data_IF_299026577073
#
_entry.id   IF_299026577073
#
_cell.length_a   1.000
_cell.length_b   1.000
_cell.length_c   1.000
_cell.angle_alpha   90.00
_cell.angle_beta   90.00
_cell.angle_gamma   90.00
#
_symmetry.space_group_name_H-M   'P 1'
#
loop_
_entity.id
_entity.type
_entity.pdbx_description
1 polymer ?
#
# COMPACT_ATOMS: atom_id res chain seq x y z
N UNK A 1 -4.09 -2.99 3.15
CA UNK A 1 -4.99 -3.76 1.79
C UNK A 1 -4.17 -4.67 0.60
N UNK A 2 -5.47 -4.92 -0.25
CA UNK A 2 -4.67 -5.44 -1.02
C UNK A 2 -5.19 -5.73 -2.54
N UNK A 3 -5.18 -6.76 -3.31
CA UNK A 3 -5.93 -6.57 -4.58
C UNK A 3 -6.93 -5.96 -4.93
N UNK A 4 -8.22 -5.74 -3.84
CA UNK A 4 -9.27 -5.53 -4.00
C UNK A 4 -9.50 -3.97 -4.29
N UNK A 5 -8.81 -3.24 -3.39
CA UNK A 5 -8.64 -1.92 -3.15
C UNK A 5 -7.76 -1.44 -4.24
N UNK A 6 -6.78 -1.71 -4.57
CA UNK A 6 -5.74 -1.75 -5.91
C UNK A 6 -6.41 -1.86 -7.62
N UNK A 7 -7.63 -2.92 -7.44
CA UNK A 7 -8.16 -3.07 -8.74
C UNK A 7 -9.36 -2.23 -9.40
N UNK A 8 -10.00 -1.28 -8.16
CA UNK A 8 -10.76 -0.16 -8.56
C UNK A 8 -10.40 0.94 -9.82
N UNK A 9 -11.32 1.57 -10.22
CA UNK A 9 -10.97 2.52 -11.49
C UNK A 9 -10.62 3.53 -10.74
N UNK A 10 -10.51 4.12 -10.09
CA UNK A 10 -9.63 4.91 -9.34
C UNK A 10 -8.70 4.25 -8.07
N UNK A 11 -7.63 3.06 -8.00
CA UNK A 11 -7.48 2.21 -7.07
C UNK A 11 -6.00 3.54 -6.47
N UNK A 12 -5.13 4.47 -7.76
CA UNK A 12 -4.25 5.01 -7.20
C UNK A 12 -4.74 6.04 -6.65
N UNK A 13 -5.84 7.02 -6.53
CA UNK A 13 -6.21 8.06 -5.88
C UNK A 13 -7.05 7.58 -4.22
N UNK A 14 -7.13 6.03 -4.16
CA UNK A 14 -7.79 5.82 -3.18
C UNK A 14 -6.61 5.14 -2.56
N UNK A 15 -5.06 4.68 -3.01
CA UNK A 15 -4.12 5.01 -1.94
C UNK A 15 -3.71 6.17 -1.61
N UNK A 16 -3.77 6.92 -2.35
CA UNK A 16 -3.30 8.44 -1.88
C UNK A 16 -3.92 8.83 -0.75
N UNK A 17 -5.21 8.77 -0.53
CA UNK A 17 -6.03 8.98 0.08
C UNK A 17 -5.35 8.36 1.90
N UNK A 18 -5.75 7.28 1.65
CA UNK A 18 -4.88 5.82 2.58
C UNK A 18 -3.31 6.99 3.24
N UNK A 19 -2.39 7.08 2.14
CA UNK A 19 -1.45 7.69 2.54
C UNK A 19 -1.58 9.05 3.41
N UNK A 20 -2.63 9.85 3.15
CA UNK A 20 -2.54 11.01 3.28
C UNK A 20 -2.95 11.24 4.53
N UNK A 21 -4.45 10.24 4.98
CA UNK A 21 -4.49 10.48 6.55
C UNK A 21 -3.63 9.94 7.60
N UNK A 22 -2.83 8.94 6.96
CA UNK A 22 -1.49 8.67 7.86
C UNK A 22 -0.83 9.71 8.28
N UNK A 23 -0.59 10.51 7.21
CA UNK A 23 0.25 11.61 6.92
C UNK A 23 -0.28 12.51 7.88
N UNK A 24 -1.67 13.33 7.88
CA UNK A 24 -2.13 13.85 8.85
C UNK A 24 -2.14 13.83 10.37
N UNK A 25 -2.29 12.29 10.33
CA UNK A 25 -2.70 11.96 12.01
C UNK A 25 -1.18 11.13 12.51
N UNK A 26 -0.02 11.58 12.36
CA UNK A 26 1.47 11.79 12.52
C UNK A 26 1.57 10.27 12.84
N UNK A 27 0.77 9.38 11.91
CA UNK A 27 0.70 7.72 11.95
C UNK A 27 1.98 7.22 11.12
N UNK A 28 3.18 8.02 10.65
CA UNK A 28 3.66 8.03 9.40
C UNK A 28 4.93 7.64 10.48
N UNK A 29 5.83 6.45 10.30
CA UNK A 29 7.02 5.84 11.01
C UNK A 29 7.05 5.56 12.68
N UNK A 30 6.19 5.19 12.77
CA UNK A 30 5.49 4.79 14.20
C UNK A 30 5.44 3.20 14.06
N UNK A 31 6.11 2.39 15.20
CA UNK A 31 5.99 1.09 15.37
C UNK A 31 4.53 0.42 15.35
N UNK A 32 3.67 -0.26 14.29
CA UNK A 32 2.12 -1.01 14.19
C UNK A 32 1.60 0.13 13.90
N UNK A 33 1.85 1.03 13.22
CA UNK A 33 1.40 2.21 12.50
C UNK A 33 1.96 2.61 10.86
N UNK A 34 1.57 3.29 10.18
CA UNK A 34 1.67 3.27 8.61
C UNK A 34 0.96 2.89 7.72
N UNK A 35 0.64 3.07 6.68
CA UNK A 35 -0.35 2.41 5.83
C UNK A 35 0.34 1.32 5.19
N UNK A 36 0.05 0.16 5.36
CA UNK A 36 0.46 -1.14 5.10
C UNK A 36 -0.51 -2.02 4.01
N UNK A 37 -0.15 -2.25 2.75
CA UNK A 37 -0.25 -2.72 1.87
C UNK A 37 0.02 -4.16 1.61
N UNK A 38 -0.73 -5.39 1.45
CA UNK A 38 -0.20 -6.73 1.62
C UNK A 38 -0.04 -7.14 0.16
N UNK A 39 0.91 -7.69 0.01
CA UNK A 39 1.42 -8.19 -1.12
C UNK A 39 0.65 -9.69 -1.49
N UNK A 40 0.57 -10.22 -2.47
CA UNK A 40 0.18 -11.80 -3.07
C UNK A 40 1.00 -12.78 -2.64
N UNK A 41 1.76 -12.98 -3.63
CA UNK A 41 2.73 -14.01 -3.51
C UNK A 41 3.39 -13.57 -2.45
N UNK A 42 4.45 -14.72 -1.87
CA UNK A 42 5.41 -14.75 -0.91
C UNK A 42 6.59 -14.11 -1.43
N UNK A 43 6.93 -14.20 -2.75
CA UNK A 43 8.39 -12.97 -2.93
C UNK A 43 7.57 -12.16 -4.48
N UNK A 44 6.75 -11.91 -4.22
CA UNK A 44 6.13 -10.46 -5.39
C UNK A 44 7.14 -9.29 -5.01
N UNK A 45 7.42 -9.11 -3.68
CA UNK A 45 8.30 -7.68 -3.58
C UNK A 45 9.80 -8.06 -4.08
N UNK A 46 10.42 -9.88 -4.15
CA UNK A 46 11.35 -9.67 -4.27
C UNK A 46 11.72 -10.09 -5.55
N UNK A 47 10.85 -10.57 -6.00
CA UNK A 47 10.94 -11.23 -7.68
C UNK A 47 11.70 -9.87 -8.82
N UNK A 48 12.91 -10.26 -9.18
CA UNK A 48 13.30 -9.35 -10.15
C UNK A 48 12.88 -9.56 -11.28
N UNK A 49 12.00 -9.06 -12.15
CA UNK A 49 12.13 -9.55 -13.53
C UNK A 49 12.86 -10.07 -14.25
N UNK A 50 12.97 -10.45 -14.92
CA UNK A 50 13.54 -11.31 -15.70
C UNK A 50 13.19 -10.49 -17.12
N UNK A 51 13.84 -9.61 -17.53
CA UNK A 51 13.69 -9.29 -19.24
C UNK A 51 14.23 -9.70 -19.90
#
# INVERSE_FOLDING_TARGET
WTMGFNQHTRGVWCNNLVYNIHLLTGKISEPGNSPFSLTGQPSACGTAREV
#
